data_IF_287684691159
#
_entry.id   IF_287684691159
#
_cell.length_a   1.000
_cell.length_b   1.000
_cell.length_c   1.000
_cell.angle_alpha   90.00
_cell.angle_beta   90.00
_cell.angle_gamma   90.00
#
_symmetry.space_group_name_H-M   'P 1'
#
loop_
_entity.id
_entity.type
_entity.pdbx_description
1 polymer ?
#
# COMPACT_ATOMS: atom_id res chain seq x y z
N UNK A 1 10.11 22.19 -17.22
CA UNK A 1 9.16 22.47 -18.69
C UNK A 1 7.80 23.14 -18.29
N UNK A 2 7.09 22.34 -16.92
CA UNK A 2 6.19 23.27 -16.27
C UNK A 2 6.57 24.38 -15.82
N UNK A 3 7.33 24.86 -14.98
CA UNK A 3 7.76 26.03 -14.15
C UNK A 3 7.90 27.06 -15.07
N UNK A 4 7.85 27.21 -16.58
CA UNK A 4 8.29 27.98 -17.22
C UNK A 4 7.33 28.81 -18.33
N UNK A 5 5.92 27.79 -18.30
CA UNK A 5 4.67 28.13 -19.29
C UNK A 5 3.96 27.13 -18.56
N UNK A 6 3.17 26.81 -16.76
CA UNK A 6 2.00 26.74 -16.76
C UNK A 6 0.96 26.58 -17.33
N UNK A 7 0.77 25.63 -17.97
CA UNK A 7 -0.70 25.00 -18.42
C UNK A 7 -1.70 24.91 -17.43
N UNK A 8 -2.45 25.78 -16.99
CA UNK A 8 -3.41 25.58 -16.25
C UNK A 8 -4.29 24.80 -15.76
N UNK A 9 -4.82 24.52 -17.46
CA UNK A 9 -6.02 23.26 -17.62
C UNK A 9 -4.90 21.61 -17.76
N UNK A 10 -3.62 21.64 -18.15
CA UNK A 10 -3.00 20.13 -18.06
C UNK A 10 -2.70 20.14 -16.47
N UNK A 11 -2.68 21.19 -15.88
CA UNK A 11 -2.54 21.21 -14.22
C UNK A 11 -3.58 20.52 -13.40
N UNK A 12 -5.23 20.89 -13.68
CA UNK A 12 -5.73 21.07 -13.25
C UNK A 12 -6.76 19.25 -13.69
N UNK A 13 -6.43 19.23 -14.70
CA UNK A 13 -6.34 17.77 -15.19
C UNK A 13 -5.65 16.57 -14.29
N UNK A 14 -4.59 17.08 -14.11
CA UNK A 14 -3.47 16.04 -13.79
C UNK A 14 -3.90 15.59 -12.11
N UNK A 15 -4.01 16.83 -11.64
CA UNK A 15 -4.89 16.85 -9.99
C UNK A 15 -6.17 16.67 -9.98
N UNK A 16 -7.22 16.10 -10.38
CA UNK A 16 -8.36 15.67 -10.77
C UNK A 16 -8.14 14.00 -10.92
N UNK A 17 -7.19 13.85 -11.61
CA UNK A 17 -6.72 12.43 -11.91
C UNK A 17 -6.08 11.69 -11.04
N UNK A 18 -5.15 12.19 -10.66
CA UNK A 18 -4.11 11.67 -9.49
C UNK A 18 -5.12 12.02 -8.18
N UNK A 19 -6.16 12.59 -7.65
CA UNK A 19 -6.58 12.68 -6.45
C UNK A 19 -7.11 11.32 -6.03
N UNK A 20 -7.94 10.73 -7.09
CA UNK A 20 -8.54 9.30 -6.53
C UNK A 20 -7.25 8.54 -6.16
N UNK A 21 -6.58 8.26 -6.48
CA UNK A 21 -5.60 7.17 -6.73
C UNK A 21 -4.73 7.50 -5.54
N UNK A 22 -4.96 8.60 -4.54
CA UNK A 22 -4.15 8.87 -3.20
C UNK A 22 -5.16 7.70 -1.91
N UNK A 23 -6.47 8.17 -2.30
CA UNK A 23 -7.16 7.12 -1.44
C UNK A 23 -6.84 5.78 -1.91
N UNK A 24 -6.79 4.86 -2.81
CA UNK A 24 -6.04 3.94 -3.00
C UNK A 24 -4.89 3.82 -2.28
N UNK A 25 -3.81 4.60 -2.37
CA UNK A 25 -2.42 4.46 -1.62
C UNK A 25 -2.76 4.82 0.06
N UNK A 26 -3.32 5.52 0.83
CA UNK A 26 -3.90 5.62 1.82
C UNK A 26 -4.25 4.57 2.38
N UNK A 27 -5.70 3.44 1.49
CA UNK A 27 -5.71 2.57 2.31
C UNK A 27 -4.87 0.86 2.17
N UNK A 28 -3.60 1.07 1.32
CA UNK A 28 -2.98 0.55 1.06
C UNK A 28 -1.79 0.45 2.04
N UNK A 29 -1.27 1.69 2.13
CA UNK A 29 -0.84 2.07 3.56
C UNK A 29 -1.41 1.97 4.92
N UNK A 30 -2.18 1.74 5.16
CA UNK A 30 -3.20 1.29 6.65
C UNK A 30 -2.80 -0.19 6.44
N UNK A 31 -3.44 -1.10 5.33
CA UNK A 31 -2.85 -2.21 5.28
C UNK A 31 -1.74 -2.77 5.97
N UNK A 32 -0.37 -2.22 4.91
CA UNK A 32 1.38 -2.39 5.25
C UNK A 32 0.91 -2.22 7.03
N UNK A 33 0.68 -0.85 6.99
CA UNK A 33 0.78 -1.11 8.92
C UNK A 33 0.27 -1.93 9.58
N UNK A 34 -1.29 -2.73 9.42
CA UNK A 34 -1.71 -3.72 9.86
C UNK A 34 -1.04 -5.02 9.91
N UNK A 35 -0.51 -5.05 8.60
CA UNK A 35 0.37 -6.20 8.63
C UNK A 35 1.78 -6.31 8.81
N UNK A 36 2.63 -5.00 8.72
CA UNK A 36 3.95 -4.84 9.64
C UNK A 36 3.73 -4.85 11.34
N UNK A 37 2.51 -4.48 11.96
CA UNK A 37 2.02 -4.15 13.31
C UNK A 37 2.04 -5.61 13.89
N UNK A 38 1.69 -6.60 13.18
CA UNK A 38 1.42 -7.74 13.44
C UNK A 38 2.78 -8.58 12.96
N UNK A 39 3.36 -8.50 12.31
CA UNK A 39 4.67 -8.89 12.07
C UNK A 39 5.32 -8.83 13.05
N UNK A 40 6.01 -7.47 13.47
CA UNK A 40 6.28 -6.71 14.80
C UNK A 40 5.86 -6.81 16.08
N UNK A 41 4.83 -7.05 16.27
CA UNK A 41 4.01 -7.02 17.75
C UNK A 41 4.16 -6.08 18.37
N UNK A 42 3.86 -5.30 17.64
CA UNK A 42 4.14 -3.72 17.99
C UNK A 42 2.84 -2.56 17.48
N UNK A 43 2.45 -1.99 18.48
CA UNK A 43 1.25 -1.49 17.65
C UNK A 43 1.30 0.19 17.07
N UNK A 44 1.80 0.20 15.67
CA UNK A 44 2.52 1.07 14.81
C UNK A 44 1.23 2.26 14.56
N UNK A 45 -0.12 1.86 14.64
CA UNK A 45 -1.18 2.10 14.02
C UNK A 45 -1.35 3.95 15.65
N UNK A 46 -1.33 3.13 17.10
CA UNK A 46 -1.49 3.73 18.01
C UNK A 46 -0.04 4.52 18.34
N UNK A 47 1.06 4.11 18.03
CA UNK A 47 2.12 4.79 18.63
C UNK A 47 3.42 4.23 17.59
N UNK A 48 3.94 5.22 16.33
CA UNK A 48 3.71 6.91 16.25
C UNK A 48 2.81 7.28 15.93
N UNK A 49 1.78 6.43 15.68
CA UNK A 49 0.57 6.91 15.27
C UNK A 49 0.18 6.88 13.47
N UNK A 50 -0.77 6.68 12.99
CA UNK A 50 -1.14 6.46 11.41
C UNK A 50 -0.58 7.90 10.78
N UNK A 51 -1.17 8.89 11.73
CA UNK A 51 -1.03 10.49 11.14
C UNK A 51 0.64 11.23 10.52
N UNK A 52 1.07 10.15 11.46
CA UNK A 52 3.18 10.16 10.81
C UNK A 52 3.94 9.41 10.27
N UNK A 53 2.80 8.26 9.73
CA UNK A 53 3.42 7.49 8.96
C UNK A 53 3.28 7.90 7.31
N UNK A 54 1.32 8.34 7.86
CA UNK A 54 1.09 8.89 6.40
C UNK A 54 1.59 10.04 5.56
N UNK A 55 1.88 10.61 7.05
CA UNK A 55 2.51 12.18 6.15
C UNK A 55 4.01 11.87 6.44
N UNK A 56 4.60 10.80 6.50
CA UNK A 56 5.67 10.41 6.04
C UNK A 56 6.07 9.78 4.68
N UNK A 57 4.74 8.88 4.23
CA UNK A 57 5.14 8.27 3.19
C UNK A 57 4.78 9.85 2.01
N UNK A 58 3.61 10.72 2.62
CA UNK A 58 3.11 11.75 1.61
C UNK A 58 4.54 12.65 1.03
N UNK A 59 5.24 12.55 2.29
CA UNK A 59 6.82 13.70 2.14
C UNK A 59 7.62 12.89 1.09
N UNK A 60 7.39 11.67 1.33
CA UNK A 60 8.58 10.79 0.45
C UNK A 60 8.04 11.06 -1.47
N UNK A 61 6.61 11.37 -1.20
CA UNK A 61 6.06 11.28 -2.61
C UNK A 61 6.55 12.69 -2.80
N UNK A 62 6.01 13.45 -1.97
CA UNK A 62 6.54 15.05 -2.66
C UNK A 62 8.12 15.28 -2.88
N UNK A 63 8.36 14.68 -2.11
CA UNK A 63 10.43 15.00 -2.56
C UNK A 63 10.60 14.28 -3.66
N UNK A 64 10.17 12.97 -4.02
CA UNK A 64 10.14 12.21 -5.26
C UNK A 64 9.69 13.25 -6.65
N UNK A 65 8.63 13.59 -6.18
CA UNK A 65 7.91 14.72 -7.22
C UNK A 65 8.73 15.70 -7.84
N UNK A 66 9.30 16.24 -6.38
CA UNK A 66 10.44 17.79 -6.88
C UNK A 66 11.74 17.13 -7.66
N UNK A 67 12.22 15.57 -7.85
CA UNK A 67 13.25 15.56 -8.62
C UNK A 67 12.75 14.82 -9.82
N UNK A 68 11.56 14.61 -9.87
CA UNK A 68 10.57 13.92 -11.46
C UNK A 68 10.59 12.63 -11.42
N UNK A 69 10.52 11.96 -10.16
CA UNK A 69 10.09 10.98 -10.32
C UNK A 69 8.83 10.18 -9.94
N UNK A 70 8.26 9.36 -10.24
CA UNK A 70 7.06 8.36 -9.99
C UNK A 70 6.71 8.75 -8.56
N UNK A 71 5.35 9.05 -7.82
CA UNK A 71 4.69 8.85 -6.67
C UNK A 71 5.56 7.23 -6.12
N UNK A 72 5.69 7.87 -4.89
CA UNK A 72 5.75 6.38 -4.10
C UNK A 72 4.83 5.94 -3.38
N UNK A 73 4.56 4.59 -3.14
CA UNK A 73 4.07 4.01 -2.04
C UNK A 73 4.90 2.96 -0.96
N UNK A 74 4.38 2.64 0.30
CA UNK A 74 4.51 1.31 0.66
C UNK A 74 4.63 0.36 0.41
N UNK A 75 5.77 -0.58 0.42
CA UNK A 75 5.95 -1.93 -0.07
C UNK A 75 5.53 -2.81 0.70
N UNK A 76 4.77 -3.87 0.33
CA UNK A 76 4.38 -4.72 1.34
C UNK A 76 5.00 -5.70 1.64
N UNK A 77 6.30 -5.74 0.06
CA UNK A 77 6.99 -7.35 0.10
C UNK A 77 8.19 -7.35 1.19
N UNK A 78 8.49 -5.67 1.80
CA UNK A 78 9.45 -5.41 2.42
C UNK A 78 9.10 -6.35 3.90
N UNK A 79 7.80 -6.30 4.29
CA UNK A 79 7.39 -7.28 5.59
C UNK A 79 7.81 -8.55 5.71
N UNK A 80 7.73 -9.42 4.21
CA UNK A 80 7.71 -10.64 3.81
C UNK A 80 9.00 -10.74 4.31
N UNK A 81 10.55 -9.76 4.18
CA UNK A 81 11.82 -9.24 4.38
C UNK A 81 12.18 -9.85 5.78
N UNK A 82 11.77 -8.89 6.34
CA UNK A 82 11.17 -8.54 7.92
C UNK A 82 10.67 -10.06 8.89
N UNK A 83 9.84 -10.38 8.21
CA UNK A 83 9.73 -11.89 8.60
C UNK A 83 9.88 -13.24 8.79
N UNK A 84 10.80 -13.01 7.28
CA UNK A 84 12.19 -14.31 6.95
C UNK A 84 13.72 -13.81 8.30
N UNK A 85 13.86 -12.37 8.13
CA UNK A 85 15.26 -12.13 8.84
C UNK A 85 14.89 -12.16 10.33
N UNK A 86 13.80 -11.58 10.82
CA UNK A 86 13.41 -11.37 12.14
C UNK A 86 14.34 -10.10 12.64
N UNK A 87 14.56 -9.27 11.54
CA UNK A 87 15.48 -8.50 12.19
C UNK A 87 14.30 -6.72 11.83
N UNK A 88 14.09 -6.09 13.16
CA UNK A 88 12.67 -5.27 13.19
C UNK A 88 13.31 -3.87 14.01
N UNK A 89 14.48 -3.86 14.15
CA UNK A 89 15.23 -2.57 14.21
C UNK A 89 15.19 -1.55 13.08
N UNK A 90 14.74 -0.41 13.23
CA UNK A 90 14.08 0.94 12.47
C UNK A 90 15.53 1.19 11.53
N UNK A 91 16.92 1.38 12.31
CA UNK A 91 18.05 1.50 12.29
C UNK A 91 18.84 0.94 10.98
N UNK A 92 18.23 -0.36 11.12
CA UNK A 92 18.86 -1.51 9.95
C UNK A 92 18.12 -0.76 8.74
N UNK A 93 17.00 -0.68 8.80
CA UNK A 93 15.87 -0.19 7.25
C UNK A 93 16.29 1.23 7.17
N UNK A 94 16.86 1.86 7.71
CA UNK A 94 17.13 3.29 7.37
C UNK A 94 18.70 2.97 7.00
N UNK A 95 19.69 2.12 7.12
CA UNK A 95 20.85 1.97 6.24
C UNK A 95 21.04 1.59 5.62
N UNK A 96 19.63 0.43 5.09
CA UNK A 96 19.58 -0.07 4.10
C UNK A 96 19.40 1.36 2.92
N UNK A 97 18.19 2.06 2.97
CA UNK A 97 17.59 2.80 2.00
C UNK A 97 18.92 3.69 1.91
N UNK A 98 19.66 4.24 2.87
CA UNK A 98 20.65 4.81 2.31
C UNK A 98 21.80 4.50 1.18
N UNK A 99 21.93 2.70 2.02
CA UNK A 99 23.02 2.35 0.82
C UNK A 99 21.95 2.02 -0.61
N UNK A 100 20.64 2.14 -0.72
CA UNK A 100 19.89 1.78 -2.10
C UNK A 100 20.08 3.11 -2.86
N UNK A 101 20.22 4.57 -1.88
CA UNK A 101 20.28 5.60 -2.22
C UNK A 101 22.22 5.74 -3.43
N UNK A 102 23.13 5.22 -2.19
CA UNK A 102 24.27 5.16 -2.46
C UNK A 102 24.55 4.54 -4.02
N UNK A 103 23.59 3.29 -3.91
CA UNK A 103 23.92 2.58 -5.21
C UNK A 103 23.74 2.94 -6.22
N UNK A 104 22.25 3.88 -6.08
CA UNK A 104 21.72 4.80 -7.34
C UNK A 104 22.16 5.29 -8.22
N UNK A 105 23.52 5.93 -7.57
CA UNK A 105 24.36 6.91 -8.17
C UNK A 105 25.34 5.96 -9.23
N UNK A 106 25.36 4.79 -8.74
CA UNK A 106 26.11 3.95 -9.51
C UNK A 106 25.72 3.04 -10.96
N UNK A 107 26.13 3.54 -11.59
CA UNK A 107 25.65 3.39 -13.38
C UNK A 107 26.01 2.16 -13.82
N UNK A 108 27.16 1.32 -13.19
CA UNK A 108 27.60 0.17 -13.17
C UNK A 108 26.49 -0.44 -12.68
N UNK A 109 26.08 -0.17 -11.43
CA UNK A 109 24.93 -0.97 -10.98
C UNK A 109 23.42 -1.21 -11.25
N UNK A 110 23.38 -0.14 -12.13
CA UNK A 110 21.73 0.14 -12.75
C UNK A 110 21.87 -0.93 -14.25
N UNK A 111 23.48 -0.92 -14.32
CA UNK A 111 23.20 -1.88 -15.86
C UNK A 111 23.47 -3.05 -15.73
N UNK A 112 23.83 -3.45 -14.38
CA UNK A 112 23.79 -5.03 -13.94
C UNK A 112 22.61 -5.25 -13.82
N UNK A 113 21.57 -4.86 -13.53
CA UNK A 113 19.82 -4.82 -13.25
C UNK A 113 19.17 -4.88 -14.34
N UNK A 114 19.93 -3.88 -15.72
CA UNK A 114 19.32 -4.16 -16.42
C UNK A 114 19.61 -4.94 -17.32
N UNK A 115 21.09 -5.77 -17.18
CA UNK A 115 21.56 -6.89 -18.28
C UNK A 115 20.75 -8.33 -17.55
N UNK A 116 19.57 -8.48 -16.38
CA UNK A 116 18.82 -9.20 -15.99
C UNK A 116 17.96 -10.11 -17.30
N UNK A 117 18.12 -11.52 -17.48
CA UNK A 117 16.90 -11.95 -18.04
C UNK A 117 15.77 -11.59 -18.04
N UNK A 118 15.02 -11.27 -18.91
CA UNK A 118 13.13 -11.84 -18.74
C UNK A 118 12.97 -12.39 -17.93
N UNK A 119 13.45 -13.73 -18.06
CA UNK A 119 12.89 -14.95 -17.39
C UNK A 119 13.30 -15.29 -16.21
N UNK A 120 14.00 -14.32 -15.68
CA UNK A 120 14.58 -13.93 -13.97
C UNK A 120 13.29 -12.95 -13.27
N UNK A 121 13.52 -12.03 -14.24
CA UNK A 121 12.93 -11.09 -13.72
C UNK A 121 11.02 -11.17 -13.68
N UNK A 122 10.74 -11.84 -14.56
CA UNK A 122 9.15 -12.83 -14.68
C UNK A 122 9.05 -13.86 -13.33
N UNK A 123 10.28 -14.39 -12.93
CA UNK A 123 9.90 -15.67 -12.14
C UNK A 123 10.20 -14.59 -10.92
N UNK A 124 10.90 -13.47 -10.59
CA UNK A 124 11.08 -12.50 -9.10
C UNK A 124 9.22 -12.53 -9.08
N UNK A 125 9.23 -11.79 -10.23
CA UNK A 125 7.65 -10.99 -10.27
C UNK A 125 6.68 -11.94 -10.02
N UNK A 126 6.56 -13.08 -10.31
CA UNK A 126 5.63 -13.92 -10.02
C UNK A 126 5.92 -14.19 -8.04
N UNK A 127 6.56 -14.84 -7.83
CA UNK A 127 7.03 -14.73 -6.35
C UNK A 127 6.86 -13.64 -5.46
N UNK A 128 6.92 -12.25 -6.20
CA UNK A 128 6.72 -11.24 -5.37
C UNK A 128 4.73 -10.98 -5.19
N UNK A 129 4.56 -10.81 -6.51
CA UNK A 129 2.94 -10.93 -6.40
C UNK A 129 1.98 -12.18 -5.82
N UNK A 130 2.91 -13.46 -5.40
CA UNK A 130 2.11 -14.21 -4.86
C UNK A 130 1.96 -13.52 -3.35
N UNK A 131 3.72 -13.05 -2.60
CA UNK A 131 3.26 -12.92 -1.57
C UNK A 131 2.86 -11.55 -1.38
N UNK A 132 2.42 -10.56 -2.35
CA UNK A 132 1.23 -9.39 -1.97
C UNK A 132 0.13 -9.69 -1.50
N UNK A 133 -0.47 -10.76 -2.43
CA UNK A 133 -1.84 -11.77 -2.26
C UNK A 133 -1.74 -12.15 -1.10
N UNK A 134 -0.84 -12.99 -0.58
CA UNK A 134 -0.71 -13.54 0.51
C UNK A 134 -0.24 -12.84 2.13
N UNK A 135 -0.42 -10.93 1.85
CA UNK A 135 0.00 -10.34 3.04
C UNK A 135 -1.77 -9.93 2.66
N UNK A 136 -2.66 -9.48 1.57
CA UNK A 136 -3.97 -9.70 1.17
C UNK A 136 -4.49 -10.16 2.20
N UNK A 137 -4.98 -11.55 1.38
CA UNK A 137 -5.54 -12.16 2.51
C UNK A 137 -5.24 -12.19 3.96
N UNK A 138 -3.92 -12.40 4.67
CA UNK A 138 -3.79 -12.40 5.84
C UNK A 138 -4.67 -11.16 6.10
N UNK A 139 -3.89 -9.47 5.67
CA UNK A 139 -5.05 -8.68 6.32
C UNK A 139 -6.41 -8.84 6.52
N UNK A 140 -7.08 -9.56 5.54
CA UNK A 140 -8.57 -9.93 5.66
C UNK A 140 -8.99 -10.57 6.64
N UNK A 141 -7.82 -12.18 7.07
CA UNK A 141 -8.08 -12.87 8.55
C UNK A 141 -7.79 -11.74 10.11
N UNK A 142 -6.59 -11.39 9.63
CA UNK A 142 -6.33 -10.58 10.95
C UNK A 142 -7.20 -9.66 11.09
N UNK A 143 -7.99 -8.78 10.62
CA UNK A 143 -9.20 -7.71 10.53
C UNK A 143 -10.33 -8.48 10.93
N UNK A 144 -10.36 -9.84 10.85
CA UNK A 144 -11.52 -10.60 11.50
C UNK A 144 -13.22 -10.43 10.65
N UNK A 145 -13.02 -10.26 9.49
CA UNK A 145 -13.94 -9.79 8.50
C UNK A 145 -14.62 -10.87 8.79
N UNK A 146 -16.03 -10.60 9.22
CA UNK A 146 -16.93 -11.89 8.73
C UNK A 146 -17.67 -12.17 7.30
N UNK A 147 -16.85 -13.27 6.69
CA UNK A 147 -18.07 -13.02 5.53
C UNK A 147 -18.89 -14.08 5.54
N UNK A 148 -19.49 -14.32 6.83
CA UNK A 148 -20.61 -15.30 6.69
C UNK A 148 -21.79 -13.69 6.47
N UNK A 149 -21.63 -12.76 6.38
CA UNK A 149 -22.35 -11.16 6.39
C UNK A 149 -22.71 -11.21 4.95
N UNK A 150 -24.09 -11.35 4.56
CA UNK A 150 -24.08 -11.07 2.77
C UNK A 150 -23.76 -9.61 2.54
N UNK A 151 -23.28 -8.79 3.44
CA UNK A 151 -23.02 -7.74 3.26
C UNK A 151 -21.53 -7.24 2.75
N UNK A 152 -20.60 -7.93 3.86
CA UNK A 152 -19.42 -7.89 3.34
C UNK A 152 -18.42 -8.70 2.40
N UNK A 153 -19.33 -9.39 2.20
CA UNK A 153 -19.01 -10.66 0.82
C UNK A 153 -19.64 -9.56 -0.39
N UNK A 154 -20.83 -9.16 -0.58
CA UNK A 154 -21.02 -8.25 -1.62
C UNK A 154 -19.93 -6.79 -1.79
N UNK A 155 -19.55 -6.31 -0.74
CA UNK A 155 -19.01 -5.45 -0.92
C UNK A 155 -17.24 -6.35 -1.25
N UNK A 156 -16.82 -7.18 -0.42
CA UNK A 156 -15.16 -7.63 -1.30
C UNK A 156 -15.83 -7.88 -2.29
N UNK A 157 -17.01 -8.68 -2.77
CA UNK A 157 -16.73 -9.22 -4.47
C UNK A 157 -16.71 -8.11 -5.39
N UNK A 158 -17.25 -6.79 -5.00
CA UNK A 158 -17.59 -5.78 -6.20
C UNK A 158 -16.18 -4.88 -5.89
N UNK A 159 -15.28 -4.85 -4.78
CA UNK A 159 -14.15 -4.62 -4.67
C UNK A 159 -13.10 -5.00 -5.94
N UNK A 160 -12.88 -6.55 -5.91
CA UNK A 160 -12.54 -7.29 -6.76
C UNK A 160 -12.62 -7.40 -7.67
N UNK A 161 -14.51 -7.52 -8.46
CA UNK A 161 -14.40 -7.59 -9.59
C UNK A 161 -14.28 -6.71 -10.18
N UNK A 162 -14.56 -5.61 -9.88
CA UNK A 162 -14.28 -3.85 -10.47
C UNK A 162 -12.45 -3.92 -10.72
N UNK A 163 -11.84 -4.21 -9.71
CA UNK A 163 -10.45 -3.87 -10.04
C UNK A 163 -9.77 -4.66 -10.82
N UNK A 164 -10.61 -5.96 -10.90
CA UNK A 164 -10.18 -6.89 -11.94
C UNK A 164 -10.51 -6.58 -13.09
N UNK A 165 -11.69 -6.66 -13.41
CA UNK A 165 -12.71 -5.89 -14.77
C UNK A 165 -12.35 -4.75 -15.02
N UNK A 166 -11.79 -3.98 -14.42
CA UNK A 166 -11.05 -2.56 -15.32
C UNK A 166 -10.24 -2.70 -15.51
N UNK A 167 -9.30 -3.47 -15.13
CA UNK A 167 -7.71 -4.18 -15.63
C UNK A 167 -7.67 -4.83 -16.70
N UNK A 168 -8.91 -6.00 -17.11
CA UNK A 168 -8.38 -6.47 -18.25
C UNK A 168 -9.72 -6.54 -19.42
N UNK A 169 -10.23 -5.81 -18.58
CA UNK A 169 -11.46 -5.35 -19.82
C UNK A 169 -11.84 -4.45 -20.12
N UNK A 170 -10.84 -3.00 -19.89
CA UNK A 170 -11.02 -1.23 -20.17
C UNK A 170 -9.33 -1.03 -20.15
N UNK A 171 -8.48 -1.74 -20.43
CA UNK A 171 -7.58 -1.68 -20.25
C UNK A 171 -6.57 -0.54 -18.86
N UNK A 172 -6.96 -0.91 -17.55
CA UNK A 172 -7.09 -0.08 -16.78
C UNK A 172 -7.38 0.55 -16.35
N UNK A 173 -8.27 1.41 -17.43
CA UNK A 173 -8.38 2.77 -17.81
C UNK A 173 -9.88 3.15 -17.96
N UNK A 174 -10.81 3.48 -17.25
CA UNK A 174 -12.14 4.18 -17.43
C UNK A 174 -11.93 5.63 -17.69
N UNK A 175 -12.46 6.40 -18.30
CA UNK A 175 -12.78 7.39 -18.82
C UNK A 175 -13.98 7.84 -17.98
N UNK A 176 -13.66 8.71 -17.82
CA UNK A 176 -14.95 9.58 -16.87
C UNK A 176 -14.98 11.18 -17.03
N UNK A 177 -15.26 11.44 -18.75
CA UNK A 177 -15.19 12.84 -19.45
C UNK A 177 -13.72 12.91 -19.30
N UNK A 178 -13.04 13.78 -18.88
CA UNK A 178 -11.95 14.21 -18.96
C UNK A 178 -10.98 13.79 -18.19
N UNK A 179 -11.30 12.49 -17.44
CA UNK A 179 -10.56 12.11 -16.12
C UNK A 179 -10.47 10.75 -16.48
N UNK A 180 -8.97 9.97 -15.96
CA UNK A 180 -8.59 8.72 -15.99
C UNK A 180 -8.17 7.77 -14.78
N UNK A 181 -9.55 7.57 -14.43
CA UNK A 181 -9.60 6.39 -13.10
C UNK A 181 -8.99 5.11 -13.73
N UNK A 182 -7.84 4.78 -13.03
CA UNK A 182 -7.25 3.40 -12.81
C UNK A 182 -8.97 2.29 -12.14
N UNK A 183 -8.29 0.85 -12.52
CA UNK A 183 -9.30 -0.07 -11.61
C UNK A 183 -9.21 0.31 -10.59
N UNK A 184 -7.79 0.00 -9.85
CA UNK A 184 -7.96 0.13 -8.41
C UNK A 184 -8.18 1.33 -7.65
N UNK A 185 -8.03 2.89 -7.83
CA UNK A 185 -8.49 3.91 -7.82
C UNK A 185 -10.11 3.73 -7.91
N UNK A 186 -10.76 3.06 -8.83
CA UNK A 186 -12.60 2.63 -9.22
C UNK A 186 -13.11 1.59 -7.95
N UNK A 187 -11.87 0.86 -8.09
CA UNK A 187 -12.59 -0.06 -6.76
C UNK A 187 -12.61 0.27 -5.32
N UNK A 188 -11.51 0.61 -4.87
CA UNK A 188 -11.04 1.68 -3.70
C UNK A 188 -12.53 2.32 -3.33
N UNK A 189 -12.36 3.35 -4.24
CA UNK A 189 -13.85 4.39 -4.26
C UNK A 189 -14.73 3.55 -3.96
N UNK A 190 -15.45 2.74 -5.13
CA UNK A 190 -16.49 2.16 -4.29
C UNK A 190 -16.67 1.14 -3.34
N UNK A 191 -15.67 0.68 -2.88
CA UNK A 191 -15.31 -0.20 -1.52
C UNK A 191 -16.05 0.27 -0.45
N UNK A 192 -15.16 1.83 -0.09
CA UNK A 192 -15.16 2.93 0.76
C UNK A 192 -16.85 3.47 0.62
N UNK A 193 -17.35 3.87 -0.97
CA UNK A 193 -18.98 4.18 -0.84
C UNK A 193 -19.82 3.18 -0.40
N UNK A 194 -19.32 2.40 -0.84
CA UNK A 194 -20.86 1.07 -0.36
C UNK A 194 -20.27 0.75 1.11
N UNK A 195 -19.30 0.51 1.60
CA UNK A 195 -19.08 0.83 2.43
C UNK A 195 -20.08 1.67 4.10
N UNK A 196 -19.71 2.35 3.16
CA UNK A 196 -20.15 4.15 3.99
C UNK A 196 -21.90 3.46 3.99
N UNK A 197 -22.57 3.21 2.83
CA UNK A 197 -24.10 3.19 2.56
C UNK A 197 -25.21 2.49 3.01
N UNK A 198 -23.86 1.24 3.38
CA UNK A 198 -24.64 -0.02 3.32
C UNK A 198 -24.90 -0.06 4.86
N UNK A 199 -25.95 -0.37 5.29
CA UNK A 199 -26.56 -0.91 6.79
C UNK A 199 -25.56 -1.42 7.90
N UNK A 200 -25.18 -1.16 8.68
CA UNK A 200 -24.49 -1.74 9.45
C UNK A 200 -22.43 -2.23 9.56
N UNK A 201 -22.62 -0.85 8.75
CA UNK A 201 -20.70 -0.61 8.51
C UNK A 201 -19.88 -0.01 9.42
N UNK A 202 -20.20 1.16 10.32
CA UNK A 202 -19.47 1.63 11.10
C UNK A 202 -19.14 0.89 12.19
N UNK A 203 -19.77 0.51 13.15
CA UNK A 203 -20.01 0.05 14.28
C UNK A 203 -19.72 -1.42 15.18
N UNK A 204 -19.57 -2.11 13.75
CA UNK A 204 -18.92 -4.13 14.16
C UNK A 204 -17.91 -4.03 13.50
N UNK A 205 -17.34 -3.05 12.89
CA UNK A 205 -15.97 -3.92 11.65
C UNK A 205 -14.91 -3.37 12.19
N UNK A 206 -14.33 -2.23 13.16
CA UNK A 206 -13.13 -1.52 13.15
C UNK A 206 -13.13 -2.42 14.96
N UNK A 207 -12.97 -3.94 14.80
CA UNK A 207 -11.81 -4.34 15.70
C UNK A 207 -10.84 -4.17 15.30
N UNK A 208 -10.23 -3.31 15.22
CA UNK A 208 -8.85 -3.01 15.01
C UNK A 208 -8.25 -3.50 16.37
N UNK A 209 -8.18 -4.61 16.37
CA UNK A 209 -6.60 -5.24 17.30
C UNK A 209 -7.76 -5.66 18.83
N UNK A 210 -8.11 -6.91 18.89
CA UNK A 210 -8.55 -6.99 20.25
C UNK A 210 -7.33 -6.32 20.82
N UNK A 211 -7.75 -5.28 21.65
CA UNK A 211 -6.48 -4.71 23.23
C UNK A 211 -6.28 -6.09 23.83
N UNK A 212 -5.29 -6.97 23.62
CA UNK A 212 -5.15 -7.93 24.32
C UNK A 212 -4.41 -7.16 25.51
N UNK A 213 -5.12 -6.76 26.37
CA UNK A 213 -4.75 -6.12 27.54
C UNK A 213 -3.95 -5.80 28.22
N UNK A 214 -3.27 -5.01 28.01
CA UNK A 214 -1.82 -4.46 28.62
C UNK A 214 -1.59 -5.52 29.90
N UNK A 215 -0.53 -6.87 28.88
CA UNK A 215 0.06 -7.27 29.91
C UNK A 215 1.72 -7.16 29.84
N UNK A 216 2.38 -6.14 29.75
CA UNK A 216 3.39 -5.76 30.45
C UNK A 216 3.84 -6.55 31.17
N UNK A 217 4.10 -8.04 30.88
CA UNK A 217 4.77 -9.15 31.40
C UNK A 217 5.26 -9.88 30.22
N UNK A 218 6.38 -9.28 29.58
CA UNK A 218 7.85 -9.97 28.92
C UNK A 218 8.43 -10.23 30.23
N UNK A 219 8.74 -11.01 31.09
CA UNK A 219 9.13 -11.54 32.01
C UNK A 219 10.66 -11.66 31.08
N UNK A 220 11.82 -11.23 31.31
CA UNK A 220 13.49 -11.68 30.64
C UNK A 220 13.54 -13.04 31.22
N UNK A 221 13.00 -14.18 31.16
CA UNK A 221 13.01 -15.37 30.88
C UNK A 221 13.59 -16.45 29.80
N UNK A 222 13.05 -15.78 28.68
CA UNK A 222 13.69 -16.81 27.39
C UNK A 222 14.58 -15.90 26.31
N UNK A 223 16.12 -15.68 27.10
CA UNK A 223 16.96 -15.69 26.30
C UNK A 223 17.92 -16.70 25.78
#
# INVERSE_FOLDING_TARGET
AVAQNPDWHLLITAVIGIFPIAFATIMEHIGDMCAIQSTVGKNFIKDPGLHRTLSGDGLATLLAAIFGAPANTTYGENTGVLNLTRVFDPRVIRMAAVLAILLSFCPKFACLIGLMPAATIGGVSLILYGMISAVGVRNLVESAVDFSSPRNVFVAALILVIAIGVKYGANDDVAIGAVHISGLALSALVGIILNAILPGGFGKTLKIYPDKGDKDEFTDEDR
#
